data_IF_007611455730
#
_entry.id   IF_007611455730
#
_cell.length_a   1.000
_cell.length_b   1.000
_cell.length_c   1.000
_cell.angle_alpha   90.00
_cell.angle_beta   90.00
_cell.angle_gamma   90.00
#
_symmetry.space_group_name_H-M   'P 1'
#
loop_
_entity.id
_entity.type
_entity.pdbx_description
1 polymer ?
#
# COMPACT_ATOMS: atom_id res chain seq x y z
N UNK A 1 13.94 -41.10 19.97
CA UNK A 1 13.83 -40.21 21.10
C UNK A 1 13.00 -38.63 20.00
N UNK A 2 12.26 -38.61 20.11
CA UNK A 2 11.04 -37.86 19.77
C UNK A 2 10.75 -36.96 20.86
N UNK A 3 11.39 -35.68 21.08
CA UNK A 3 10.94 -34.33 21.89
C UNK A 3 9.67 -34.00 20.87
N UNK A 4 8.57 -33.90 21.93
CA UNK A 4 7.26 -33.63 21.48
C UNK A 4 7.03 -32.11 22.19
N UNK A 5 7.78 -31.00 21.39
CA UNK A 5 7.76 -29.61 21.54
C UNK A 5 6.15 -29.35 21.70
N UNK A 6 5.39 -29.72 22.69
CA UNK A 6 4.23 -29.00 23.16
C UNK A 6 4.40 -27.67 22.95
N UNK A 7 3.60 -27.10 21.54
CA UNK A 7 3.70 -25.15 21.44
C UNK A 7 2.44 -25.47 22.12
N UNK A 8 2.65 -24.10 23.03
CA UNK A 8 2.00 -23.29 23.96
C UNK A 8 0.95 -22.97 23.10
N UNK A 9 -0.38 -22.89 22.30
CA UNK A 9 -1.16 -22.58 21.53
C UNK A 9 -1.82 -21.95 22.51
N UNK A 10 -1.53 -20.63 22.08
CA UNK A 10 -2.24 -19.32 22.72
C UNK A 10 -3.91 -19.37 22.30
N UNK A 11 -4.64 -19.95 23.58
CA UNK A 11 -6.27 -19.68 23.48
C UNK A 11 -6.56 -18.60 22.99
N UNK A 12 -7.69 -18.85 21.75
CA UNK A 12 -8.44 -18.14 20.97
C UNK A 12 -8.79 -16.84 21.46
N UNK A 13 -9.19 -17.41 22.83
CA UNK A 13 -10.04 -16.27 23.71
C UNK A 13 -9.05 -15.23 24.57
N UNK A 14 -7.60 -15.92 24.59
CA UNK A 14 -6.58 -14.82 24.92
C UNK A 14 -5.91 -13.76 24.29
N UNK A 15 -6.19 -14.33 22.69
CA UNK A 15 -5.78 -13.30 21.66
C UNK A 15 -7.08 -12.25 21.92
N UNK A 16 -7.96 -12.60 21.53
CA UNK A 16 -9.53 -11.86 21.44
C UNK A 16 -9.04 -10.75 22.31
N UNK A 17 -8.98 -11.22 23.76
CA UNK A 17 -9.10 -10.33 24.96
C UNK A 17 -8.02 -9.12 25.09
N UNK A 18 -7.17 -9.62 24.45
CA UNK A 18 -5.70 -8.83 24.16
C UNK A 18 -6.01 -7.71 23.19
N UNK A 19 -6.22 -8.30 22.03
CA UNK A 19 -6.85 -6.89 21.00
C UNK A 19 -7.95 -6.18 21.26
N UNK A 20 -8.88 -6.69 22.01
CA UNK A 20 -10.07 -6.34 22.57
C UNK A 20 -9.27 -4.84 23.75
N UNK A 21 -8.54 -5.36 24.90
CA UNK A 21 -7.91 -4.42 25.71
C UNK A 21 -6.74 -3.30 24.73
N UNK A 22 -6.35 -3.48 23.82
CA UNK A 22 -5.20 -2.67 23.41
C UNK A 22 -6.31 -1.52 22.24
N UNK A 23 -7.00 -2.69 21.78
CA UNK A 23 -8.18 -1.51 21.21
C UNK A 23 -9.02 -0.21 21.70
N UNK A 24 -9.57 -0.87 22.97
CA UNK A 24 -9.80 -0.02 23.84
C UNK A 24 -9.33 1.19 24.46
N UNK A 25 -7.87 0.67 24.95
CA UNK A 25 -6.91 1.83 25.39
C UNK A 25 -6.63 2.85 24.59
N UNK A 26 -6.28 2.20 23.07
CA UNK A 26 -6.28 3.32 21.96
C UNK A 26 -7.33 4.32 21.56
N UNK A 27 -8.50 3.60 22.03
CA UNK A 27 -9.69 4.74 22.04
C UNK A 27 -9.74 5.35 22.96
N UNK A 28 -9.52 5.56 24.16
CA UNK A 28 -9.54 6.21 25.56
C UNK A 28 -8.40 7.42 25.13
N UNK A 29 -7.24 6.48 25.14
CA UNK A 29 -6.33 7.56 24.44
C UNK A 29 -6.23 8.44 23.53
N UNK A 30 -6.90 8.38 22.68
CA UNK A 30 -7.01 9.25 21.10
C UNK A 30 -8.26 10.05 21.56
N UNK A 31 -9.46 10.10 22.52
CA UNK A 31 -10.45 10.45 22.99
C UNK A 31 -9.99 11.93 24.23
N UNK A 32 -9.03 11.37 24.81
CA UNK A 32 -8.29 11.86 25.91
C UNK A 32 -7.75 13.04 25.34
N UNK A 33 -6.51 12.49 24.13
CA UNK A 33 -5.59 13.75 23.53
C UNK A 33 -6.07 14.52 22.24
N UNK A 34 -7.51 14.57 21.53
CA UNK A 34 -8.38 14.85 21.09
C UNK A 34 -7.64 14.07 19.49
N UNK A 35 -6.60 13.38 19.65
CA UNK A 35 -5.78 12.41 18.61
C UNK A 35 -7.29 11.29 17.38
N UNK A 36 -7.68 11.93 16.70
CA UNK A 36 -8.98 11.43 15.89
C UNK A 36 -8.56 10.19 14.86
N UNK A 37 -7.18 10.66 14.62
CA UNK A 37 -6.46 9.95 13.90
C UNK A 37 -6.11 8.39 14.18
N UNK A 38 -6.32 8.29 15.41
CA UNK A 38 -5.70 6.90 16.08
C UNK A 38 -6.74 6.01 16.28
N UNK A 39 -8.39 6.72 16.17
CA UNK A 39 -9.15 5.83 15.86
C UNK A 39 -9.64 5.55 14.41
N UNK A 40 -9.29 6.45 13.52
CA UNK A 40 -9.17 5.62 12.46
C UNK A 40 -8.35 4.86 12.21
N UNK A 41 -6.75 4.64 12.71
CA UNK A 41 -6.23 3.84 12.16
C UNK A 41 -6.33 2.25 12.99
N UNK A 42 -7.01 2.51 14.30
CA UNK A 42 -7.98 1.06 15.03
C UNK A 42 -9.03 0.82 14.18
N UNK A 43 -9.90 1.38 13.69
CA UNK A 43 -11.04 1.36 12.55
C UNK A 43 -10.37 0.29 11.60
N UNK A 44 -9.33 1.01 10.54
CA UNK A 44 -9.27 0.84 8.83
C UNK A 44 -8.40 -0.74 9.86
N UNK A 45 -7.30 -0.48 10.20
CA UNK A 45 -6.29 -2.04 11.29
C UNK A 45 -7.00 -3.62 10.66
N UNK A 46 -7.85 -3.80 11.10
CA UNK A 46 -8.17 -4.83 10.85
C UNK A 46 -8.93 -5.49 9.09
N UNK A 47 -9.50 -4.45 8.72
CA UNK A 47 -9.34 -4.57 7.10
C UNK A 47 -7.87 -4.31 6.53
N UNK A 48 -7.22 -3.80 7.19
CA UNK A 48 -5.53 -3.91 6.39
C UNK A 48 -5.01 -5.16 6.79
N UNK A 49 -5.39 -5.88 8.21
CA UNK A 49 -4.95 -6.87 8.34
C UNK A 49 -5.58 -8.60 7.05
N UNK A 50 -6.87 -8.39 7.24
CA UNK A 50 -7.76 -9.33 6.32
C UNK A 50 -6.88 -8.96 4.97
N UNK A 51 -7.04 -7.77 4.35
CA UNK A 51 -6.54 -7.71 3.30
C UNK A 51 -5.04 -8.62 2.69
N UNK A 52 -3.99 -8.06 4.09
CA UNK A 52 -3.01 -8.38 4.07
C UNK A 52 -2.73 -10.04 3.98
N UNK A 53 -3.49 -10.79 4.99
CA UNK A 53 -3.83 -12.12 4.88
C UNK A 53 -4.16 -12.46 4.12
N UNK A 54 -5.10 -12.39 3.08
CA UNK A 54 -5.55 -12.29 1.73
C UNK A 54 -4.54 -12.53 0.55
N UNK A 55 -4.13 -11.13 0.45
CA UNK A 55 -2.36 -10.90 -0.14
C UNK A 55 -1.78 -12.41 -0.22
N UNK A 56 -1.14 -12.82 0.62
CA UNK A 56 -0.75 -13.73 1.32
C UNK A 56 -0.95 -14.85 0.56
N UNK A 57 -2.30 -15.48 0.25
CA UNK A 57 -2.85 -16.62 -0.40
C UNK A 57 -2.74 -15.94 -1.98
N UNK A 58 -3.47 -15.11 -2.37
CA UNK A 58 -3.17 -14.15 -3.64
C UNK A 58 -2.66 -13.13 -3.69
N UNK A 59 -1.36 -12.43 -3.99
CA UNK A 59 -0.88 -11.21 -4.15
C UNK A 59 -1.59 -10.02 -5.06
N UNK A 60 -2.15 -10.79 -6.24
CA UNK A 60 -3.30 -10.07 -7.27
C UNK A 60 -4.62 -8.83 -5.95
N UNK A 61 -4.36 -9.41 -5.06
CA UNK A 61 -5.66 -8.71 -4.17
C UNK A 61 -4.84 -7.86 -3.85
N UNK A 62 -3.66 -7.60 -3.05
CA UNK A 62 -3.23 -6.99 -2.65
C UNK A 62 -3.20 -5.93 -3.26
N UNK A 63 -2.21 -6.36 -4.76
CA UNK A 63 -2.39 -5.20 -5.95
C UNK A 63 -3.61 -4.17 -6.18
N UNK A 64 -4.78 -5.11 -6.22
CA UNK A 64 -5.51 -4.43 -6.57
C UNK A 64 -6.51 -3.58 -5.00
N UNK A 65 -6.23 -3.55 -3.75
CA UNK A 65 -6.40 -2.97 -2.79
C UNK A 65 -5.36 -1.38 -3.12
N UNK A 66 -4.18 -1.52 -3.26
CA UNK A 66 -3.11 -0.02 -3.61
C UNK A 66 -3.75 0.42 -4.44
N UNK A 67 -4.91 -0.06 -5.42
CA UNK A 67 -5.10 1.63 -6.07
C UNK A 67 -6.54 2.15 -5.13
N UNK A 68 -7.04 1.51 -4.93
CA UNK A 68 -8.38 1.98 -3.92
C UNK A 68 -7.68 3.02 -2.69
N UNK A 69 -6.87 2.10 -2.24
CA UNK A 69 -6.25 2.82 -0.96
C UNK A 69 -5.40 3.84 -1.27
N UNK A 70 -4.77 3.96 -2.47
CA UNK A 70 -3.47 4.92 -2.93
C UNK A 70 -4.90 6.33 -3.09
N UNK A 71 -5.70 5.69 -4.00
CA UNK A 71 -6.74 7.17 -4.01
C UNK A 71 -7.73 7.48 -3.04
N UNK A 72 -8.27 7.13 -2.37
CA UNK A 72 -8.70 7.41 -0.94
C UNK A 72 -7.98 7.91 -0.14
N UNK A 73 -6.36 7.46 0.04
CA UNK A 73 -6.11 8.28 1.10
C UNK A 73 -5.54 9.35 0.67
N UNK A 74 -4.78 10.01 -0.49
CA UNK A 74 -4.56 10.81 -1.06
C UNK A 74 -5.52 11.81 -1.29
N UNK A 75 -6.66 11.33 -1.07
CA UNK A 75 -8.40 12.01 -0.73
C UNK A 75 -8.44 12.93 0.65
N UNK A 76 -8.37 11.69 1.52
CA UNK A 76 -7.98 12.12 3.03
C UNK A 76 -6.65 13.28 3.50
N UNK A 77 -5.98 12.79 2.71
CA UNK A 77 -5.11 13.73 3.48
C UNK A 77 -4.86 15.18 2.80
N UNK A 78 -6.05 15.62 1.87
CA UNK A 78 -6.54 16.85 1.55
C UNK A 78 -7.47 17.32 2.32
N UNK A 79 -8.05 16.71 3.29
CA UNK A 79 -8.91 17.48 4.55
C UNK A 79 -8.29 16.89 5.70
N UNK A 80 -7.42 16.56 5.83
CA UNK A 80 -6.61 16.17 7.14
C UNK A 80 -5.31 16.90 7.48
N UNK A 81 -5.00 17.56 6.73
CA UNK A 81 -3.80 18.78 6.46
C UNK A 81 -2.57 18.14 7.38
N UNK A 82 -2.76 16.93 7.04
CA UNK A 82 -1.69 15.76 7.63
C UNK A 82 -0.33 15.75 6.63
N UNK A 83 0.88 15.59 7.84
CA UNK A 83 1.91 15.50 7.14
C UNK A 83 2.61 14.06 6.94
N UNK A 84 2.80 13.82 5.94
CA UNK A 84 3.41 12.08 6.39
C UNK A 84 3.08 11.14 5.45
N UNK A 85 2.10 11.38 4.74
CA UNK A 85 1.16 10.24 4.07
C UNK A 85 1.97 9.48 2.85
N UNK A 86 2.91 10.16 2.03
CA UNK A 86 3.37 9.60 0.61
C UNK A 86 4.29 8.06 2.00
N UNK A 87 4.95 8.62 2.92
CA UNK A 87 5.04 7.56 3.95
C UNK A 87 4.18 6.44 4.10
N UNK A 88 3.08 6.29 3.94
CA UNK A 88 2.10 5.30 4.09
C UNK A 88 2.09 4.53 2.85
N UNK A 89 1.81 5.32 2.03
CA UNK A 89 1.94 4.81 0.41
C UNK A 89 2.79 3.52 0.20
N UNK A 90 4.20 4.26 0.55
CA UNK A 90 5.21 3.73 0.52
C UNK A 90 5.36 2.22 1.26
N UNK A 91 5.65 2.20 2.58
CA UNK A 91 5.23 1.18 3.38
C UNK A 91 4.20 0.15 3.33
N UNK A 92 3.06 0.69 2.82
CA UNK A 92 2.26 -0.16 2.27
C UNK A 92 2.69 -1.21 1.22
N UNK A 93 3.49 -0.29 0.21
CA UNK A 93 4.03 -1.05 -1.02
C UNK A 93 4.98 -1.59 -0.68
N UNK A 94 5.95 -1.87 -0.08
CA UNK A 94 6.89 -2.16 0.47
C UNK A 94 6.62 -3.42 0.86
N UNK A 95 5.55 -3.52 1.98
CA UNK A 95 4.88 -4.55 2.76
C UNK A 95 4.19 -5.40 1.81
N UNK A 96 3.66 -4.81 0.52
CA UNK A 96 2.87 -5.78 -0.14
C UNK A 96 4.30 -6.75 -1.01
N UNK A 97 5.55 -5.55 -1.47
CA UNK A 97 6.60 -6.58 -2.00
C UNK A 97 7.07 -7.27 -1.49
N UNK A 98 7.58 -7.67 0.00
CA UNK A 98 7.99 -8.38 0.77
C UNK A 98 7.00 -9.74 0.56
N UNK A 99 5.34 -9.15 1.20
CA UNK A 99 4.77 -10.43 0.99
C UNK A 99 4.32 -11.04 0.02
N UNK A 100 4.86 -10.34 -1.46
CA UNK A 100 4.52 -11.24 -2.71
C UNK A 100 5.92 -11.90 -3.04
N UNK A 101 7.23 -11.61 -2.41
CA UNK A 101 8.80 -12.13 -2.27
C UNK A 101 8.21 -13.52 -1.96
N UNK A 102 7.84 -13.45 -0.40
CA UNK A 102 7.21 -14.33 0.53
C UNK A 102 6.34 -15.47 -0.06
N UNK A 103 5.16 -15.32 -1.00
CA UNK A 103 4.62 -15.77 -1.94
C UNK A 103 4.97 -16.29 -3.13
N UNK A 104 6.31 -15.93 -3.58
CA UNK A 104 6.94 -16.20 -4.66
C UNK A 104 8.04 -17.45 -4.07
N UNK A 105 8.55 -17.73 -3.36
CA UNK A 105 9.42 -18.34 -2.82
C UNK A 105 8.81 -19.92 -1.63
N UNK A 106 7.39 -19.26 -1.25
CA UNK A 106 6.82 -20.78 -0.87
C UNK A 106 5.90 -21.44 -1.84
N UNK A 107 5.56 -20.91 -3.08
CA UNK A 107 4.28 -21.36 -3.96
C UNK A 107 5.40 -21.64 -5.23
N UNK A 108 6.46 -21.64 -5.69
CA UNK A 108 7.41 -21.44 -6.46
C UNK A 108 6.27 -21.14 -7.82
N UNK A 109 4.95 -20.66 -7.72
CA UNK A 109 4.34 -21.01 -9.14
C UNK A 109 4.22 -19.16 -9.69
N UNK A 110 5.40 -18.30 -9.24
CA UNK A 110 5.90 -17.06 -10.09
C UNK A 110 6.83 -17.35 -11.17
N UNK A 111 6.88 -16.77 -12.15
CA UNK A 111 7.51 -16.62 -13.21
C UNK A 111 8.18 -15.74 -13.70
N UNK A 112 9.08 -15.42 -13.07
CA UNK A 112 9.99 -14.39 -13.30
C UNK A 112 10.61 -13.98 -14.85
N UNK A 113 10.73 -15.02 -15.25
CA UNK A 113 10.72 -14.83 -17.10
C UNK A 113 9.89 -13.87 -17.52
N UNK A 114 8.82 -13.16 -17.00
CA UNK A 114 8.10 -12.05 -17.38
C UNK A 114 9.08 -10.89 -17.22
N UNK A 115 9.21 -10.42 -16.28
CA UNK A 115 10.27 -9.89 -15.68
C UNK A 115 11.56 -9.25 -16.85
N UNK A 116 11.99 -10.27 -17.71
CA UNK A 116 12.58 -9.90 -18.89
C UNK A 116 12.43 -8.74 -19.62
N UNK A 117 11.85 -7.72 -19.48
CA UNK A 117 11.21 -7.16 -20.40
C UNK A 117 12.37 -6.01 -20.43
N UNK A 118 11.58 -4.98 -21.76
CA UNK A 118 12.64 -3.88 -21.81
C UNK A 118 11.81 -2.54 -20.71
N UNK A 119 10.48 -2.73 -20.64
CA UNK A 119 9.96 -1.81 -19.16
C UNK A 119 10.23 -1.95 -17.77
N UNK A 120 10.25 -3.27 -17.69
CA UNK A 120 11.34 -3.74 -16.23
C UNK A 120 12.70 -3.13 -16.21
N UNK A 121 13.22 -3.37 -17.39
CA UNK A 121 14.84 -3.24 -17.30
C UNK A 121 14.87 -1.63 -17.23
N UNK A 122 14.24 -1.01 -18.17
CA UNK A 122 13.86 0.66 -18.18
C UNK A 122 13.82 1.15 -16.66
N UNK A 123 12.74 0.45 -16.28
CA UNK A 123 12.22 1.08 -15.01
C UNK A 123 13.21 0.91 -13.46
N UNK A 124 13.96 -0.41 -13.64
CA UNK A 124 14.89 -0.90 -12.70
C UNK A 124 15.84 0.42 -12.69
N UNK A 125 16.71 0.53 -14.63
CA UNK A 125 17.69 1.43 -14.30
C UNK A 125 17.39 2.83 -14.06
N UNK A 126 16.20 3.10 -14.27
CA UNK A 126 15.64 4.47 -13.38
C UNK A 126 15.71 4.55 -12.04
N UNK A 127 15.12 3.72 -11.63
CA UNK A 127 14.67 3.23 -9.84
C UNK A 127 16.69 3.15 -9.41
N UNK A 128 17.47 3.01 -9.72
CA UNK A 128 18.52 2.52 -9.74
C UNK A 128 19.75 4.07 -9.72
N UNK A 129 19.37 4.51 -10.81
CA UNK A 129 19.70 6.24 -10.83
C UNK A 129 19.14 7.48 -9.86
N UNK A 130 17.61 7.21 -9.51
CA UNK A 130 17.34 7.99 -8.46
C UNK A 130 17.69 7.61 -7.33
N UNK A 131 18.10 6.37 -6.93
CA UNK A 131 19.10 5.97 -5.89
C UNK A 131 20.45 6.61 -5.93
N UNK A 132 21.13 6.71 -6.95
CA UNK A 132 22.16 7.32 -6.92
C UNK A 132 22.10 8.97 -6.82
N UNK A 133 20.92 9.29 -7.20
CA UNK A 133 21.04 10.86 -7.10
C UNK A 133 21.20 11.00 -5.25
N UNK A 134 21.06 10.27 -4.52
CA UNK A 134 21.11 10.84 -3.28
C UNK A 134 22.51 11.02 -2.70
N UNK A 135 23.53 10.42 -3.61
CA UNK A 135 24.91 10.91 -3.62
C UNK A 135 25.51 11.79 -4.42
N UNK A 136 24.67 12.69 -4.71
CA UNK A 136 25.09 14.30 -5.59
C UNK A 136 25.30 14.96 -4.55
N UNK A 137 26.34 15.44 -4.00
CA UNK A 137 26.28 17.13 -2.82
C UNK A 137 25.69 17.93 -3.49
N UNK A 138 25.21 18.18 -4.45
CA UNK A 138 24.25 19.36 -4.72
C UNK A 138 23.04 18.85 -4.69
N UNK A 139 22.53 17.16 -4.31
CA UNK A 139 21.38 16.88 -4.33
C UNK A 139 20.41 17.82 -2.56
N UNK A 140 19.34 18.67 -2.83
CA UNK A 140 18.49 18.38 -1.44
C UNK A 140 17.78 17.41 -0.69
N UNK A 141 18.27 16.85 -0.11
CA UNK A 141 17.94 15.82 0.11
C UNK A 141 16.29 15.04 0.81
N UNK A 142 15.64 16.56 1.31
CA UNK A 142 14.27 16.69 1.48
C UNK A 142 13.81 16.57 0.28
N UNK A 143 14.18 17.15 -0.60
CA UNK A 143 13.39 17.04 -2.17
C UNK A 143 13.18 15.53 -2.78
N UNK A 144 14.31 15.23 -2.42
CA UNK A 144 14.48 13.51 -2.87
C UNK A 144 13.84 12.86 -1.80
N UNK A 145 13.72 13.09 -0.56
CA UNK A 145 12.52 12.09 0.19
C UNK A 145 11.49 12.29 -0.16
N UNK A 146 11.08 13.46 -0.20
CA UNK A 146 9.63 13.82 -1.02
C UNK A 146 9.64 13.15 -2.56
N UNK A 147 10.12 13.44 -3.31
CA UNK A 147 10.06 12.45 -4.94
C UNK A 147 10.29 11.00 -4.86
N UNK A 148 11.31 10.66 -3.92
CA UNK A 148 11.24 8.60 -4.11
C UNK A 148 10.21 8.01 -4.40
N UNK A 149 9.10 8.24 -3.35
CA UNK A 149 8.01 7.34 -3.58
C UNK A 149 7.65 7.18 -4.70
N UNK A 150 7.39 8.31 -5.94
CA UNK A 150 6.74 8.14 -6.91
C UNK A 150 7.38 7.04 -7.80
N UNK A 151 8.67 6.96 -7.71
CA UNK A 151 9.26 6.55 -9.13
C UNK A 151 9.36 4.98 -8.27
N UNK A 152 10.18 4.81 -6.96
CA UNK A 152 10.33 3.05 -6.16
C UNK A 152 8.73 2.54 -6.05
N UNK A 153 7.75 3.14 -5.46
CA UNK A 153 6.40 2.62 -5.43
C UNK A 153 5.79 2.09 -6.39
N UNK A 154 6.28 3.22 -7.55
CA UNK A 154 5.66 2.85 -9.23
C UNK A 154 6.48 1.41 -9.43
N UNK A 155 7.42 1.71 -9.47
CA UNK A 155 8.32 0.48 -10.34
C UNK A 155 7.64 -0.47 -9.12
N UNK A 156 8.01 -0.78 -8.36
CA UNK A 156 7.66 -2.10 -7.52
C UNK A 156 5.86 -2.42 -7.96
N UNK A 157 5.19 -1.46 -8.09
CA UNK A 157 3.94 -1.69 -8.43
C UNK A 157 4.05 -2.40 -9.54
N UNK A 158 4.66 -1.76 -10.38
CA UNK A 158 4.62 -2.47 -12.06
C UNK A 158 5.16 -3.82 -12.40
N UNK A 159 6.40 -4.17 -11.21
CA UNK A 159 7.03 -5.17 -11.42
C UNK A 159 5.92 -6.16 -10.47
N UNK A 160 4.71 -6.60 -9.35
CA UNK A 160 4.39 -7.07 -9.04
C UNK A 160 3.23 -6.98 -10.11
N UNK A 161 2.70 -6.29 -11.12
CA UNK A 161 1.59 -6.16 -11.95
C UNK A 161 1.86 -7.15 -13.35
N UNK A 162 3.44 -7.00 -13.57
CA UNK A 162 3.90 -7.55 -14.39
C UNK A 162 3.97 -9.49 -14.13
N UNK A 163 4.23 -9.61 -12.74
CA UNK A 163 4.32 -11.27 -12.29
C UNK A 163 2.75 -11.52 -12.16
N UNK A 164 1.75 -10.67 -11.28
CA UNK A 164 0.84 -11.13 -11.05
C UNK A 164 -0.61 -11.05 -11.89
N UNK A 165 -0.29 -9.91 -13.22
CA UNK A 165 -1.37 -10.34 -13.82
C UNK A 165 -1.21 -11.16 -15.22
N UNK A 166 -1.60 -12.77 -14.92
CA UNK A 166 -1.71 -13.46 -15.78
C UNK A 166 -2.59 -13.68 -16.80
N UNK A 167 -3.81 -13.15 -16.65
CA UNK A 167 -4.89 -13.62 -17.11
C UNK A 167 -5.39 -12.34 -18.12
N UNK A 168 -6.39 -12.49 -18.68
CA UNK A 168 -6.91 -11.43 -19.30
C UNK A 168 -8.04 -10.94 -18.61
N UNK A 169 -8.87 -11.74 -17.73
CA UNK A 169 -9.77 -11.31 -16.40
C UNK A 169 -9.21 -10.39 -15.54
N UNK A 170 -8.39 -10.56 -14.96
CA UNK A 170 -6.94 -10.22 -13.93
C UNK A 170 -6.95 -8.68 -14.84
N UNK A 171 -6.31 -8.67 -15.91
CA UNK A 171 -6.46 -7.32 -16.68
C UNK A 171 -7.30 -6.30 -16.61
N UNK A 172 -8.77 -7.28 -16.81
CA UNK A 172 -9.97 -5.93 -17.12
C UNK A 172 -9.84 -5.34 -15.64
N UNK A 173 -10.13 -6.47 -14.37
CA UNK A 173 -10.07 -6.34 -13.17
C UNK A 173 -9.69 -4.34 -13.00
N UNK A 174 -8.09 -4.53 -13.43
CA UNK A 174 -7.02 -3.44 -13.28
C UNK A 174 -7.47 -2.18 -13.74
N UNK A 175 -8.00 -2.87 -14.91
CA UNK A 175 -8.22 -1.60 -16.13
C UNK A 175 -9.72 -0.97 -15.85
N UNK A 176 -10.49 -1.91 -15.14
CA UNK A 176 -12.05 -1.14 -14.41
C UNK A 176 -11.79 -0.23 -13.13
N UNK A 177 -10.84 -0.18 -12.04
CA UNK A 177 -10.29 0.36 -11.70
C UNK A 177 -9.68 1.77 -11.66
N UNK A 178 -8.78 1.54 -12.73
CA UNK A 178 -8.17 2.85 -13.39
C UNK A 178 -9.34 3.64 -14.40
N UNK A 179 -10.35 3.05 -14.99
CA UNK A 179 -11.46 3.41 -15.18
C UNK A 179 -12.24 4.49 -14.57
N UNK A 180 -12.46 3.58 -13.28
CA UNK A 180 -13.48 4.32 -12.62
C UNK A 180 -12.81 5.41 -11.61
N UNK A 181 -11.60 5.15 -11.36
CA UNK A 181 -10.53 6.16 -10.54
C UNK A 181 -10.35 7.37 -11.95
N UNK A 182 -10.00 7.36 -12.96
CA UNK A 182 -10.23 8.47 -13.96
C UNK A 182 -11.49 9.48 -13.92
N UNK A 183 -12.97 8.31 -14.46
CA UNK A 183 -13.47 8.76 -14.20
C UNK A 183 -14.35 9.41 -13.12
N UNK A 184 -14.02 9.09 -11.88
CA UNK A 184 -14.37 10.16 -10.32
C UNK A 184 -13.37 11.11 -10.83
N UNK A 185 -12.07 11.03 -10.65
CA UNK A 185 -11.09 12.57 -10.79
C UNK A 185 -11.73 13.35 -12.35
N UNK A 186 -12.38 12.74 -13.08
CA UNK A 186 -12.83 13.95 -14.39
C UNK A 186 -14.25 14.47 -13.82
N UNK A 187 -14.87 13.66 -13.33
CA UNK A 187 -16.56 14.26 -12.80
C UNK A 187 -16.07 15.23 -11.35
N UNK A 188 -14.92 15.19 -10.66
CA UNK A 188 -14.63 16.36 -9.88
C UNK A 188 -14.07 17.76 -10.60
N UNK A 189 -13.02 17.30 -11.59
CA UNK A 189 -12.45 18.78 -12.41
C UNK A 189 -13.85 19.08 -12.65
N UNK A 190 -14.55 18.14 -13.12
CA UNK A 190 -15.41 18.95 -14.02
C UNK A 190 -16.63 19.74 -12.74
N UNK A 191 -16.99 19.35 -11.73
CA UNK A 191 -17.76 19.74 -10.48
C UNK A 191 -16.84 21.12 -10.44
N UNK A 192 -15.25 21.18 -10.01
CA UNK A 192 -14.64 22.15 -9.81
C UNK A 192 -14.74 23.55 -10.95
N UNK A 193 -15.05 23.02 -11.94
CA UNK A 193 -14.78 23.88 -12.85
C UNK A 193 -16.40 24.93 -13.30
N UNK A 194 -17.50 23.95 -12.93
CA UNK A 194 -18.87 24.90 -12.36
C UNK A 194 -19.30 25.63 -11.28
N UNK A 195 -18.72 25.06 -10.05
CA UNK A 195 -18.94 25.31 -9.14
C UNK A 195 -17.96 25.87 -8.00
N UNK A 196 -16.70 26.06 -8.58
CA UNK A 196 -15.79 26.64 -8.61
C UNK A 196 -14.71 25.68 -7.29
N UNK A 197 -13.94 26.29 -6.64
CA UNK A 197 -12.66 24.89 -5.43
C UNK A 197 -13.28 24.98 -4.41
N UNK A 198 -13.57 23.89 -3.82
CA UNK A 198 -13.46 24.14 -2.36
C UNK A 198 -12.67 24.93 -1.57
N UNK A 199 -12.84 25.27 -0.16
CA UNK A 199 -12.04 25.97 0.07
C UNK A 199 -10.90 26.02 0.97
N UNK A 200 -11.06 24.30 0.84
CA UNK A 200 -9.69 23.56 1.16
C UNK A 200 -8.39 23.76 0.31
N UNK A 201 -8.86 23.73 -0.74
CA UNK A 201 -8.25 23.51 -2.15
C UNK A 201 -7.40 25.26 -2.57
#
# INVERSE_FOLDING_TARGET
MQTDIKGHSISPLAVTLLVFIIGLSAIIYSVLFSTWDIIAYICFSPFFLIILIQAFKNPFIGLCFLFPFNYFFILWYRYTLGTGLSVWYDTSTIILFVVFLVYSYHQGKVSWKYTKNILTLGGGIWALYTAAEVMNPTAVTEAWIYSRGIIYSTFIVSLIGVLTITSYKRLRIILFFLSAFTLTAVAKAAYQKYFGFDDIE
#
